data_IF_295186517351
#
_entry.id   IF_295186517351
#
_cell.length_a   1.000
_cell.length_b   1.000
_cell.length_c   1.000
_cell.angle_alpha   90.00
_cell.angle_beta   90.00
_cell.angle_gamma   90.00
#
_symmetry.space_group_name_H-M   'P 1'
#
loop_
_entity.id
_entity.type
_entity.pdbx_description
1 polymer ?
#
# COMPACT_ATOMS: atom_id res chain seq x y z
N UNK A 1 -11.57 17.15 -16.46
CA UNK A 1 -10.58 15.72 -15.02
C UNK A 1 -10.39 14.61 -15.45
N UNK A 2 -9.11 14.70 -15.94
CA UNK A 2 -8.60 13.22 -16.56
C UNK A 2 -8.57 12.48 -15.16
N UNK A 3 -9.31 11.13 -15.71
CA UNK A 3 -9.69 10.41 -14.30
C UNK A 3 -8.38 9.71 -13.95
N UNK A 4 -7.96 9.08 -12.65
CA UNK A 4 -6.85 8.06 -12.48
C UNK A 4 -6.92 6.71 -13.11
N UNK A 5 -5.82 6.18 -13.86
CA UNK A 5 -6.38 4.88 -14.46
C UNK A 5 -5.61 4.04 -13.70
N UNK A 6 -6.45 3.22 -12.98
CA UNK A 6 -6.35 2.45 -11.67
C UNK A 6 -5.68 1.01 -13.08
N UNK A 7 -6.13 0.58 -13.86
CA UNK A 7 -5.63 -0.51 -14.82
C UNK A 7 -4.13 -0.55 -14.65
N UNK A 8 -3.66 0.66 -15.42
CA UNK A 8 -2.19 0.90 -15.51
C UNK A 8 -1.32 1.27 -14.16
N UNK A 9 -1.72 1.60 -13.14
CA UNK A 9 -1.02 1.66 -12.17
C UNK A 9 -1.12 0.26 -11.56
N UNK A 10 -1.93 -0.99 -11.48
CA UNK A 10 -2.19 -2.05 -11.02
C UNK A 10 -1.27 -2.85 -12.20
N UNK A 11 -1.21 -2.80 -13.16
CA UNK A 11 -0.02 -3.01 -14.26
C UNK A 11 1.53 -2.81 -13.83
N UNK A 12 1.53 -1.65 -13.75
CA UNK A 12 2.61 -0.92 -13.23
C UNK A 12 3.38 -1.77 -11.68
N UNK A 13 2.72 -1.65 -10.80
CA UNK A 13 2.66 -2.68 -9.17
C UNK A 13 3.09 -4.40 -10.02
N UNK A 14 2.33 -4.78 -10.70
CA UNK A 14 2.34 -6.24 -10.89
C UNK A 14 3.69 -6.68 -11.52
N UNK A 15 4.45 -5.73 -12.29
CA UNK A 15 5.62 -5.49 -12.83
C UNK A 15 6.80 -5.27 -12.17
N UNK A 16 6.63 -5.15 -10.61
CA UNK A 16 7.69 -4.34 -10.18
C UNK A 16 7.43 -5.92 -8.93
N UNK A 17 6.92 -6.19 -8.25
CA UNK A 17 6.20 -6.16 -7.24
C UNK A 17 4.87 -7.64 -6.85
N UNK A 18 4.82 -8.45 -6.21
CA UNK A 18 3.83 -9.12 -6.21
C UNK A 18 2.82 -8.22 -5.46
N UNK A 19 1.54 -8.64 -6.26
CA UNK A 19 -0.25 -7.91 -6.01
C UNK A 19 -0.96 -8.62 -5.84
N UNK A 20 -1.92 -8.66 -4.92
CA UNK A 20 -3.41 -8.73 -4.89
C UNK A 20 -3.96 -7.71 -4.92
N UNK A 21 -5.32 -7.60 -5.34
CA UNK A 21 -6.47 -6.93 -5.91
C UNK A 21 -7.26 -7.09 -4.52
N UNK A 22 -8.04 -6.53 -3.50
CA UNK A 22 -8.99 -6.30 -2.48
C UNK A 22 -10.52 -6.30 -3.18
N UNK A 23 -11.28 -7.08 -2.85
CA UNK A 23 -12.76 -6.95 -3.58
C UNK A 23 -12.68 -5.12 -2.46
N UNK A 24 -13.15 -5.71 -0.96
CA UNK A 24 -13.29 -4.07 -0.47
C UNK A 24 -12.41 -4.22 0.99
N UNK A 25 -11.92 -3.03 1.61
CA UNK A 25 -11.35 -3.08 2.12
C UNK A 25 -12.09 -1.48 3.83
N UNK A 26 -13.28 -0.75 3.20
CA UNK A 26 -14.33 -0.54 4.31
C UNK A 26 -13.46 0.79 4.65
N UNK A 27 -12.82 1.51 3.66
CA UNK A 27 -12.26 2.91 3.60
C UNK A 27 -12.48 3.51 2.34
N UNK A 28 -13.75 3.82 1.92
CA UNK A 28 -14.03 4.39 0.57
C UNK A 28 -13.46 5.87 0.59
N UNK A 29 -13.68 6.43 1.80
CA UNK A 29 -13.22 8.12 1.71
C UNK A 29 -11.48 8.49 1.34
N UNK A 30 -10.72 7.14 1.49
CA UNK A 30 -9.76 6.99 1.30
C UNK A 30 -9.23 7.01 -0.14
N UNK A 31 -9.99 7.11 -1.25
CA UNK A 31 -9.92 6.80 -2.73
C UNK A 31 -9.51 5.68 -3.08
N UNK A 32 -8.11 5.08 -3.65
CA UNK A 32 -7.10 4.67 -3.68
C UNK A 32 -6.15 4.05 -2.90
N UNK A 33 -6.35 3.22 -2.00
CA UNK A 33 -5.71 2.35 -1.04
C UNK A 33 -4.90 1.27 -1.38
N UNK A 34 -3.51 0.99 -1.15
CA UNK A 34 -2.72 0.10 -0.95
C UNK A 34 -2.31 -0.60 0.59
N UNK A 35 -2.40 -1.83 0.54
CA UNK A 35 -1.85 -2.08 1.86
C UNK A 35 -0.66 -3.05 1.78
N UNK A 36 0.70 -2.58 2.63
CA UNK A 36 2.16 -3.24 2.19
C UNK A 36 1.94 -4.10 3.17
N UNK A 37 2.16 -5.70 2.62
CA UNK A 37 2.14 -6.59 3.99
C UNK A 37 3.48 -6.91 4.08
N UNK A 38 3.98 -7.38 5.32
CA UNK A 38 5.60 -7.55 6.11
C UNK A 38 5.90 -8.79 4.82
N UNK A 39 7.06 -8.93 4.76
CA UNK A 39 8.09 -9.85 4.54
C UNK A 39 8.09 -10.86 5.74
N UNK A 40 8.24 -12.18 5.31
CA UNK A 40 8.90 -13.09 6.75
C UNK A 40 9.74 -12.64 7.37
N UNK A 41 11.09 -11.89 7.14
CA UNK A 41 11.84 -11.05 8.00
C UNK A 41 11.06 -9.75 8.91
N UNK A 42 10.17 -9.01 8.39
CA UNK A 42 9.75 -7.72 8.75
C UNK A 42 8.15 -8.19 9.77
N UNK A 43 7.85 -9.73 9.54
CA UNK A 43 6.95 -10.01 10.51
C UNK A 43 7.87 -10.76 11.87
N UNK A 44 9.05 -10.61 11.45
CA UNK A 44 9.90 -11.20 12.46
C UNK A 44 10.13 -10.51 13.70
N UNK A 45 10.90 -9.29 13.12
CA UNK A 45 10.98 -7.86 13.62
C UNK A 45 9.80 -7.26 13.96
N UNK A 46 8.87 -8.01 14.16
CA UNK A 46 7.16 -7.72 14.67
C UNK A 46 6.31 -6.56 13.52
N UNK A 47 6.93 -6.29 12.73
CA UNK A 47 6.12 -5.45 11.89
C UNK A 47 4.80 -5.34 11.74
N UNK A 48 3.72 -4.70 10.96
CA UNK A 48 2.84 -4.93 10.89
C UNK A 48 2.47 -4.57 9.63
N UNK A 49 0.75 -4.35 8.76
CA UNK A 49 0.99 -4.02 7.76
C UNK A 49 0.56 -2.55 7.34
N UNK A 50 0.93 -1.94 6.33
CA UNK A 50 1.19 -0.51 6.16
C UNK A 50 0.15 -0.19 5.52
N UNK A 51 -0.91 1.25 5.53
CA UNK A 51 -1.97 0.94 5.03
C UNK A 51 -1.79 2.51 4.47
N UNK A 52 -1.81 2.76 3.38
CA UNK A 52 -1.73 4.04 2.33
C UNK A 52 -2.75 4.62 1.62
N UNK A 53 -3.46 5.43 1.83
CA UNK A 53 -4.42 6.24 1.17
C UNK A 53 -4.22 7.42 -0.10
N UNK A 54 -4.90 7.55 -1.01
CA UNK A 54 -5.19 8.65 -1.52
C UNK A 54 -4.20 8.08 -2.67
N UNK A 55 -3.84 7.32 -3.12
CA UNK A 55 -2.45 6.69 -3.89
C UNK A 55 -2.97 7.22 -5.54
N UNK A 56 -3.08 8.25 -5.56
CA UNK A 56 -3.16 8.53 -7.19
C UNK A 56 -2.47 8.86 -7.49
N UNK A 57 -1.36 9.49 -7.09
CA UNK A 57 -0.10 9.75 -7.61
C UNK A 57 1.13 8.50 -8.13
N UNK A 58 1.42 8.68 -9.46
CA UNK A 58 2.17 7.85 -10.11
C UNK A 58 3.84 7.31 -9.29
N UNK A 59 4.06 8.64 -9.17
CA UNK A 59 5.18 8.60 -7.92
C UNK A 59 5.24 7.91 -6.83
N UNK A 60 3.62 8.72 -6.08
CA UNK A 60 3.48 7.44 -4.73
C UNK A 60 3.27 5.90 -5.19
N UNK A 61 3.43 5.62 -6.37
CA UNK A 61 3.34 4.23 -6.87
C UNK A 61 4.54 3.58 -6.88
N UNK A 62 5.45 4.44 -7.45
CA UNK A 62 6.65 4.09 -7.77
C UNK A 62 7.64 3.82 -6.68
N UNK A 63 7.51 4.93 -5.78
CA UNK A 63 7.93 4.68 -4.46
C UNK A 63 7.63 3.43 -3.33
N UNK A 64 6.32 3.12 -3.39
CA UNK A 64 5.64 2.07 -2.88
C UNK A 64 6.43 0.93 -3.45
N UNK A 65 6.60 0.81 -4.54
CA UNK A 65 7.18 -0.40 -5.37
C UNK A 65 8.69 -0.57 -4.89
N UNK A 66 9.47 0.19 -4.57
CA UNK A 66 10.90 0.67 -4.78
C UNK A 66 10.90 -0.01 -3.46
N UNK A 67 10.27 1.24 -2.18
CA UNK A 67 9.92 0.56 -0.54
C UNK A 67 9.94 -1.29 -0.44
N UNK A 68 8.71 -1.59 -1.97
CA UNK A 68 8.47 -3.07 -1.05
C UNK A 68 10.01 -3.90 -1.99
N UNK A 69 10.11 -3.76 -2.79
CA UNK A 69 11.89 -4.31 -2.99
C UNK A 69 13.01 -4.27 -2.22
N UNK A 70 13.04 -3.19 -1.59
CA UNK A 70 13.95 -2.87 -0.38
C UNK A 70 13.61 -3.65 1.02
N UNK A 71 12.26 -4.26 1.02
CA UNK A 71 12.18 -5.36 1.92
C UNK A 71 10.67 -5.11 2.57
N UNK A 72 10.14 -3.70 2.53
CA UNK A 72 9.12 -3.09 3.18
C UNK A 72 8.98 -3.06 4.79
N UNK A 73 7.46 -3.40 5.00
CA UNK A 73 7.69 -2.88 6.67
C UNK A 73 8.58 -3.60 7.37
N UNK A 74 9.03 -3.18 8.59
CA UNK A 74 10.44 -3.39 9.19
C UNK A 74 11.73 -4.03 8.86
N UNK A 75 11.81 -4.04 7.16
CA UNK A 75 13.23 -4.06 6.74
C UNK A 75 14.30 -2.80 6.20
N UNK A 76 12.98 -2.31 5.74
CA UNK A 76 13.78 -0.93 5.25
C UNK A 76 12.95 0.30 5.80
N UNK A 77 13.41 1.05 5.89
CA UNK A 77 12.74 2.71 6.38
C UNK A 77 11.42 2.92 5.39
N UNK A 78 10.64 3.06 5.94
CA UNK A 78 9.57 3.63 4.87
C UNK A 78 9.79 5.32 4.78
N UNK A 79 10.03 5.59 3.42
CA UNK A 79 10.10 6.76 2.86
C UNK A 79 9.13 7.95 3.49
N UNK A 80 9.70 8.90 3.71
CA UNK A 80 9.08 9.96 4.50
C UNK A 80 8.07 10.64 3.88
N UNK A 81 8.43 10.62 2.43
CA UNK A 81 7.07 10.72 1.24
C UNK A 81 5.84 9.99 1.63
N UNK A 82 5.77 8.82 2.21
CA UNK A 82 4.82 7.75 2.17
C UNK A 82 3.81 8.05 3.56
N UNK A 83 4.34 8.80 4.49
CA UNK A 83 4.02 9.36 5.48
C UNK A 83 2.95 10.19 5.57
N UNK A 84 2.72 10.82 4.17
CA UNK A 84 1.53 11.85 3.66
C UNK A 84 0.83 10.80 3.24
N UNK A 85 0.44 9.60 3.14
CA UNK A 85 -0.45 8.69 2.10
C UNK A 85 -0.89 7.77 3.58
N UNK A 86 -0.25 7.58 4.61
CA UNK A 86 -0.43 6.94 5.60
C UNK A 86 -1.69 6.83 6.62
N UNK A 87 -2.65 6.50 6.87
CA UNK A 87 -3.73 5.74 6.99
C UNK A 87 -3.96 4.67 8.04
N UNK A 88 -4.64 4.99 8.93
CA UNK A 88 -5.22 4.23 10.15
C UNK A 88 -6.18 3.28 9.53
N UNK A 89 -6.00 1.81 9.66
CA UNK A 89 -7.12 1.19 8.83
C UNK A 89 -8.40 0.58 9.80
N UNK A 90 -9.28 0.57 9.02
CA UNK A 90 -10.47 0.47 9.90
C UNK A 90 -10.55 -0.25 10.91
N UNK A 91 -11.09 -0.23 12.23
CA UNK A 91 -10.91 -1.19 13.18
C UNK A 91 -12.33 -2.18 12.61
N UNK A 92 -11.45 -3.57 13.48
CA UNK A 92 -12.29 -4.66 13.23
C UNK A 92 -13.39 -4.85 13.21
N UNK A 93 -14.71 -4.17 13.10
CA UNK A 93 -16.10 -4.69 13.20
C UNK A 93 -16.30 -5.88 12.91
N UNK A 94 -17.18 -6.46 13.91
CA UNK A 94 -17.75 -7.92 14.00
C UNK A 94 -17.67 -8.23 12.47
N UNK A 95 -17.13 -9.70 11.97
CA UNK A 95 -17.64 -9.99 10.87
C UNK A 95 -19.42 -10.87 10.57
N UNK A 96 -19.88 -9.69 9.47
CA UNK A 96 -21.08 -10.21 8.96
C UNK A 96 -20.89 -11.88 8.46
#
# INVERSE_FOLDING_TARGET
>A
MIGVDHAAQTARLRARVPVRVSDCLDVCEQANVIVVQPSAAGRAAGARPVWLGLVNDPDATEDIADWVRAGGPGVAPRPDILDLYAITPPRRGPSA
#
